data_IF_901816706607
#
_entry.id   IF_901816706607
#
_cell.length_a   1.000
_cell.length_b   1.000
_cell.length_c   1.000
_cell.angle_alpha   90.00
_cell.angle_beta   90.00
_cell.angle_gamma   90.00
#
_symmetry.space_group_name_H-M   'P 1'
#
loop_
_entity.id
_entity.type
_entity.pdbx_description
1 polymer ?
#
# COMPACT_ATOMS: atom_id res chain seq x y z
N UNK A 1 4.35 6.18 -6.69
CA UNK A 1 5.70 6.15 -6.64
C UNK A 1 6.45 7.49 -6.00
N UNK A 2 7.27 7.23 -4.73
CA UNK A 2 7.83 8.21 -4.23
C UNK A 2 8.81 8.93 -5.08
N UNK A 3 9.33 9.94 -4.37
CA UNK A 3 9.92 10.92 -5.10
C UNK A 3 11.55 10.37 -5.04
N UNK A 4 11.82 10.10 -6.18
CA UNK A 4 13.64 9.72 -6.56
C UNK A 4 14.51 10.44 -6.90
N UNK A 5 14.43 12.28 -7.15
CA UNK A 5 14.77 12.80 -7.66
C UNK A 5 15.43 14.50 -7.05
N UNK A 6 15.47 13.59 -5.10
CA UNK A 6 15.72 14.64 -4.41
C UNK A 6 17.38 15.56 -4.71
N UNK A 7 17.57 16.52 -4.44
CA UNK A 7 18.63 17.57 -4.83
C UNK A 7 19.50 17.70 -3.39
N UNK A 8 20.96 17.10 -3.42
CA UNK A 8 21.62 18.16 -2.07
C UNK A 8 21.68 19.32 -2.76
N UNK A 9 22.09 20.36 -1.80
CA UNK A 9 22.25 21.80 -1.75
C UNK A 9 23.73 22.08 -1.81
N UNK A 10 24.34 22.09 -2.58
CA UNK A 10 25.09 22.55 -3.14
C UNK A 10 25.73 24.18 -2.92
N UNK A 11 26.99 24.20 -2.46
CA UNK A 11 27.75 25.43 -2.34
C UNK A 11 29.37 25.88 -2.20
N UNK A 12 29.99 26.76 -2.33
CA UNK A 12 31.05 26.54 -2.80
C UNK A 12 32.37 27.01 -0.88
N UNK A 13 32.82 26.30 -0.65
CA UNK A 13 33.39 26.97 0.59
C UNK A 13 32.44 26.57 1.77
N UNK A 14 32.88 27.21 2.84
CA UNK A 14 32.06 27.08 3.99
C UNK A 14 30.52 27.55 4.11
N UNK A 15 29.75 27.23 4.56
CA UNK A 15 28.12 27.93 5.05
C UNK A 15 28.60 29.57 5.81
N UNK A 16 27.68 30.22 5.41
CA UNK A 16 27.72 31.98 5.94
C UNK A 16 26.33 31.63 6.59
N UNK A 17 26.61 32.34 7.78
CA UNK A 17 25.42 32.84 8.86
C UNK A 17 25.37 34.15 9.09
N UNK A 18 24.59 34.73 9.21
CA UNK A 18 24.21 35.99 9.74
C UNK A 18 23.12 35.60 11.22
N UNK A 19 24.03 36.62 12.58
CA UNK A 19 23.51 35.92 14.09
C UNK A 19 22.86 37.65 14.18
N UNK A 20 21.61 37.62 14.59
CA UNK A 20 21.24 39.00 15.12
C UNK A 20 20.43 38.67 16.55
N UNK A 21 21.12 39.77 17.48
CA UNK A 21 20.82 39.71 18.80
C UNK A 21 19.55 40.07 19.36
N UNK A 22 18.26 39.13 19.66
CA UNK A 22 16.85 39.40 19.76
C UNK A 22 16.80 40.39 20.99
N UNK A 23 16.18 41.57 21.42
CA UNK A 23 15.72 42.23 22.90
C UNK A 23 15.28 40.87 23.77
N UNK A 24 14.74 39.93 23.62
CA UNK A 24 14.77 38.47 24.56
C UNK A 24 15.71 37.80 25.20
N UNK A 25 17.06 38.37 24.57
CA UNK A 25 18.24 37.69 24.70
C UNK A 25 18.74 35.75 24.02
N UNK A 26 17.60 36.18 23.26
CA UNK A 26 17.69 34.69 21.73
C UNK A 26 18.54 35.56 21.03
N UNK A 27 18.94 34.28 20.13
CA UNK A 27 19.31 35.05 18.93
C UNK A 27 18.52 34.52 17.58
N UNK A 28 18.55 35.38 16.49
CA UNK A 28 18.02 34.96 14.72
C UNK A 28 19.45 34.39 14.42
N UNK A 29 18.92 33.80 13.79
CA UNK A 29 20.29 32.61 12.81
C UNK A 29 19.17 33.48 11.19
N UNK A 30 20.47 33.74 10.53
CA UNK A 30 20.12 33.91 8.95
C UNK A 30 20.92 32.89 8.43
N UNK A 31 21.10 31.88 7.34
CA UNK A 31 21.15 31.37 6.35
C UNK A 31 21.44 32.40 5.27
N UNK A 32 22.90 32.64 4.85
CA UNK A 32 23.59 33.55 3.98
C UNK A 32 24.26 32.89 3.17
N UNK A 33 24.19 31.59 3.31
CA UNK A 33 25.15 30.57 2.21
C UNK A 33 24.91 31.35 0.97
N UNK A 34 25.74 31.34 -0.52
CA UNK A 34 25.38 31.42 -1.56
C UNK A 34 25.48 30.06 -2.18
N UNK A 35 24.25 29.30 -2.22
CA UNK A 35 24.46 28.05 -3.49
C UNK A 35 24.01 28.49 -4.47
N UNK A 36 25.31 26.75 -4.84
CA UNK A 36 25.36 26.89 -6.23
C UNK A 36 24.25 26.01 -6.95
N UNK A 37 23.45 25.44 -5.88
CA UNK A 37 22.63 24.07 -6.03
C UNK A 37 21.53 24.13 -4.99
N UNK A 38 19.95 25.17 -5.29
CA UNK A 38 19.08 24.76 -4.27
C UNK A 38 18.93 23.28 -3.84
N UNK A 39 18.96 23.06 -2.56
CA UNK A 39 18.71 21.06 -2.24
C UNK A 39 17.09 21.20 -1.61
N UNK A 40 16.76 20.52 -2.41
CA UNK A 40 15.17 20.08 -1.68
C UNK A 40 15.41 19.94 0.09
N UNK A 41 13.73 20.26 0.27
CA UNK A 41 13.83 19.89 1.73
C UNK A 41 13.69 18.46 2.24
N UNK A 42 14.63 18.01 3.35
CA UNK A 42 13.40 16.40 3.88
C UNK A 42 13.99 16.72 5.40
N UNK A 43 11.96 16.03 5.82
CA UNK A 43 12.24 16.47 7.27
C UNK A 43 11.18 15.66 7.53
N UNK A 44 10.92 15.49 8.54
CA UNK A 44 9.95 14.71 9.50
C UNK A 44 8.32 14.17 9.13
N UNK A 45 7.85 15.57 7.94
CA UNK A 45 6.58 14.93 7.09
C UNK A 45 7.04 14.14 5.91
N UNK A 46 8.42 14.43 4.98
CA UNK A 46 8.76 13.32 4.20
C UNK A 46 8.74 11.92 4.54
N UNK A 47 9.60 11.68 6.12
CA UNK A 47 9.83 10.39 5.99
C UNK A 47 8.96 9.63 6.61
N UNK A 48 7.66 10.48 7.30
CA UNK A 48 6.53 9.75 7.96
C UNK A 48 5.66 9.62 6.96
N UNK A 49 6.15 10.32 5.66
CA UNK A 49 4.79 9.90 4.67
C UNK A 49 5.66 8.80 3.68
N UNK A 50 6.81 8.07 3.98
CA UNK A 50 7.70 7.16 3.14
C UNK A 50 7.22 6.13 4.13
N UNK A 51 7.48 6.36 5.54
CA UNK A 51 7.15 5.24 6.22
C UNK A 51 5.75 4.34 6.40
N UNK A 52 4.42 5.52 5.85
CA UNK A 52 2.91 5.37 6.06
C UNK A 52 3.18 4.61 4.79
N UNK A 53 3.53 4.71 3.73
CA UNK A 53 3.38 4.09 2.34
C UNK A 53 4.36 3.10 2.57
N UNK A 54 5.71 2.65 3.28
CA UNK A 54 6.26 1.22 3.50
C UNK A 54 5.48 0.25 4.03
N UNK A 55 4.77 0.99 5.14
CA UNK A 55 3.82 -0.09 6.31
C UNK A 55 2.44 -0.42 5.50
N UNK A 56 1.96 0.76 4.51
CA UNK A 56 0.80 0.31 3.42
C UNK A 56 1.14 -1.38 2.93
N UNK A 57 2.22 -0.98 2.33
CA UNK A 57 2.61 -1.40 1.15
C UNK A 57 3.31 -3.19 1.76
N UNK A 58 3.96 -3.38 3.32
CA UNK A 58 4.15 -4.43 3.43
C UNK A 58 2.36 -5.34 4.41
N UNK A 59 1.92 -4.46 4.90
CA UNK A 59 0.64 -4.56 5.45
C UNK A 59 -0.33 -5.74 3.93
N UNK A 60 -1.17 -6.42 5.20
CA UNK A 60 -1.84 -7.67 4.62
C UNK A 60 -3.57 -7.65 5.03
N UNK A 61 -4.20 -7.02 4.26
CA UNK A 61 -5.67 -6.89 4.42
C UNK A 61 -6.08 -8.28 4.53
N UNK A 62 -7.32 -9.03 5.28
CA UNK A 62 -7.84 -10.09 4.96
C UNK A 62 -9.67 -9.65 4.90
N UNK A 63 -9.47 -10.86 3.74
CA UNK A 63 -11.36 -10.19 3.31
C UNK A 63 -11.70 -12.29 3.06
N UNK A 64 -13.41 -12.07 3.08
CA UNK A 64 -13.71 -12.99 2.78
C UNK A 64 -14.90 -12.94 1.63
N UNK A 65 -14.65 -13.91 0.34
CA UNK A 65 -15.22 -14.34 -0.51
C UNK A 65 -16.67 -15.39 -0.21
N UNK A 66 -17.65 -14.96 -0.23
CA UNK A 66 -19.13 -16.27 0.05
C UNK A 66 -18.74 -16.76 -0.93
N UNK A 67 -19.43 -18.48 -1.06
CA UNK A 67 -19.80 -19.10 -2.10
C UNK A 67 -21.00 -18.87 -2.79
N UNK A 68 -21.93 -18.33 -1.80
CA UNK A 68 -23.43 -18.07 -2.58
C UNK A 68 -23.33 -16.98 -3.07
N UNK A 69 -22.58 -16.13 -2.86
CA UNK A 69 -22.39 -14.60 -3.22
C UNK A 69 -21.84 -14.23 -4.97
N UNK A 70 -21.88 -15.40 -5.32
CA UNK A 70 -21.08 -14.91 -6.55
C UNK A 70 -22.41 -14.37 -7.61
N UNK A 71 -22.22 -13.55 -8.68
CA UNK A 71 -23.22 -13.04 -9.63
C UNK A 71 -22.72 -14.12 -11.49
N UNK A 72 -24.07 -13.84 -12.20
CA UNK A 72 -23.98 -14.22 -13.32
C UNK A 72 -24.52 -16.19 -13.72
N UNK A 73 -24.94 -15.55 -14.81
CA UNK A 73 -25.41 -17.08 -14.96
C UNK A 73 -24.74 -17.87 -15.88
N UNK A 74 -23.81 -17.41 -16.11
CA UNK A 74 -22.77 -17.87 -17.38
C UNK A 74 -21.08 -17.24 -17.08
N UNK A 75 -20.25 -17.65 -16.81
CA UNK A 75 -18.57 -17.41 -16.51
C UNK A 75 -18.37 -16.08 -17.81
N UNK A 76 -17.48 -14.99 -17.43
CA UNK A 76 -17.49 -15.33 -16.01
C UNK A 76 -18.62 -14.88 -14.99
N UNK A 77 -18.13 -15.72 -13.50
CA UNK A 77 -18.93 -15.05 -12.53
C UNK A 77 -18.21 -14.21 -11.65
N UNK A 78 -18.83 -13.25 -11.23
CA UNK A 78 -18.49 -11.95 -10.34
C UNK A 78 -18.89 -11.68 -8.97
N UNK A 79 -18.11 -11.46 -8.16
CA UNK A 79 -18.29 -11.01 -6.86
C UNK A 79 -17.42 -9.62 -5.93
N UNK A 80 -17.97 -8.71 -5.37
CA UNK A 80 -17.91 -7.82 -5.09
C UNK A 80 -17.52 -7.72 -3.83
N UNK A 81 -16.64 -7.32 -2.97
CA UNK A 81 -16.86 -7.33 -0.84
C UNK A 81 -16.00 -6.37 -0.36
N UNK A 82 -16.58 -5.39 0.24
CA UNK A 82 -15.72 -4.31 1.36
C UNK A 82 -14.14 -5.03 1.75
N UNK A 83 -13.22 -3.91 1.28
CA UNK A 83 -11.91 -4.40 1.83
C UNK A 83 -11.47 -2.55 2.35
N UNK A 84 -10.95 -2.98 3.26
CA UNK A 84 -10.48 -1.75 4.15
C UNK A 84 -10.00 -1.30 3.63
N UNK A 85 -9.15 0.15 3.53
CA UNK A 85 -7.63 0.69 3.03
C UNK A 85 -7.48 0.40 2.03
N UNK A 86 -8.43 -0.59 1.02
CA UNK A 86 -8.19 -0.20 -0.70
C UNK A 86 -8.86 0.87 -1.14
N UNK A 87 -7.60 1.47 -2.25
CA UNK A 87 -8.16 2.32 -3.15
C UNK A 87 -8.39 2.14 -4.59
N UNK A 88 -8.57 3.10 -4.98
CA UNK A 88 -8.69 2.45 -7.05
C UNK A 88 -7.55 2.18 -7.93
N UNK A 89 -6.67 2.57 -7.18
CA UNK A 89 -5.28 2.71 -8.29
C UNK A 89 -4.86 1.83 -6.99
N UNK A 90 -4.88 1.03 -6.68
CA UNK A 90 -4.21 0.39 -5.19
C UNK A 90 -4.26 -1.04 -6.63
N UNK A 91 -2.80 -1.64 -6.60
CA UNK A 91 -2.34 -2.79 -7.38
C UNK A 91 -1.46 -4.25 -6.36
N UNK A 92 -3.01 -4.51 -5.22
CA UNK A 92 -2.15 -5.33 -4.78
C UNK A 92 -1.82 -6.78 -4.80
N UNK A 93 -0.85 -7.96 -3.97
CA UNK A 93 -1.03 -9.14 -4.24
C UNK A 93 -1.56 -9.96 -3.51
N UNK A 94 -2.32 -10.97 -4.44
CA UNK A 94 -3.38 -11.63 -3.51
C UNK A 94 -2.18 -12.84 -2.70
N UNK A 95 -2.40 -12.91 -1.45
CA UNK A 95 -1.79 -13.91 -0.84
C UNK A 95 -2.45 -14.48 -0.03
N UNK A 96 -2.30 -15.84 0.77
CA UNK A 96 -2.99 -16.67 1.02
C UNK A 96 -3.00 -16.69 2.61
N UNK A 97 -4.24 -16.77 2.79
CA UNK A 97 -4.67 -17.15 4.28
C UNK A 97 -5.04 -18.44 4.55
N UNK A 98 -4.39 -19.18 4.40
CA UNK A 98 -4.64 -20.75 5.21
C UNK A 98 -3.62 -20.86 6.15
N UNK A 99 -4.56 -21.46 7.17
CA UNK A 99 -4.08 -21.42 9.03
C UNK A 99 -2.55 -22.47 8.81
N UNK A 100 -1.78 -22.55 9.47
CA UNK A 100 -0.75 -23.51 9.60
C UNK A 100 -1.04 -24.39 9.96
N UNK A 101 -1.00 -25.68 9.98
CA UNK A 101 -1.58 -27.11 10.76
C UNK A 101 -2.85 -26.85 10.02
N UNK A 102 -3.25 -26.36 9.22
CA UNK A 102 -4.66 -26.99 8.39
C UNK A 102 -4.83 -28.40 8.39
N UNK A 103 -6.41 -29.54 8.32
CA UNK A 103 -5.91 -30.20 8.10
C UNK A 103 -6.03 -30.63 6.40
N UNK A 104 -5.83 -31.78 5.99
CA UNK A 104 -5.59 -32.23 4.80
C UNK A 104 -7.12 -32.24 4.04
N UNK A 105 -8.11 -32.45 4.76
CA UNK A 105 -9.35 -31.37 3.86
C UNK A 105 -9.51 -30.25 3.56
N UNK A 106 -9.39 -29.62 5.02
CA UNK A 106 -9.04 -27.65 4.62
C UNK A 106 -8.44 -27.43 3.78
N UNK A 107 -7.24 -28.10 3.72
CA UNK A 107 -6.04 -27.74 2.71
C UNK A 107 -6.52 -27.78 1.66
N UNK A 108 -7.28 -29.06 1.22
CA UNK A 108 -7.70 -29.24 -0.53
C UNK A 108 -8.79 -28.28 -1.13
N UNK A 109 -9.53 -27.95 0.14
CA UNK A 109 -10.76 -27.53 -0.64
C UNK A 109 -10.35 -25.64 -0.57
N UNK A 110 -9.59 -25.57 0.67
CA UNK A 110 -8.80 -24.12 0.43
C UNK A 110 -7.95 -23.49 -1.08
N UNK A 111 -7.17 -25.10 -1.19
CA UNK A 111 -6.10 -24.86 -2.04
C UNK A 111 -7.14 -24.72 -3.79
N UNK A 112 -8.32 -25.13 -3.68
CA UNK A 112 -9.46 -24.99 -4.76
C UNK A 112 -9.81 -24.31 -5.45
N UNK A 113 -10.50 -23.65 -3.87
CA UNK A 113 -10.68 -22.00 -4.01
C UNK A 113 -10.11 -21.18 -4.04
N UNK A 114 -9.02 -21.33 -3.62
CA UNK A 114 -7.80 -20.09 -3.97
C UNK A 114 -7.12 -19.96 -5.63
N UNK A 115 -6.53 -21.18 -5.84
CA UNK A 115 -6.39 -21.62 -7.55
C UNK A 115 -7.18 -20.67 -8.49
N UNK A 116 -8.81 -21.18 -8.14
CA UNK A 116 -10.29 -20.59 -9.03
C UNK A 116 -10.04 -18.90 -8.66
N UNK A 117 -9.35 -18.14 -7.52
CA UNK A 117 -9.24 -16.95 -7.71
C UNK A 117 -8.24 -16.42 -8.35
N UNK A 118 -7.11 -17.12 -8.03
CA UNK A 118 -5.36 -16.84 -8.84
C UNK A 118 -5.63 -16.63 -10.16
N UNK A 119 -6.48 -17.61 -10.62
CA UNK A 119 -6.69 -17.62 -12.29
C UNK A 119 -7.49 -17.04 -12.98
N UNK A 120 -8.72 -16.08 -11.62
CA UNK A 120 -9.54 -15.01 -12.40
C UNK A 120 -8.75 -13.84 -12.32
N UNK A 121 -9.47 -12.73 -12.85
CA UNK A 121 -9.00 -11.66 -12.43
C UNK A 121 -9.92 -10.65 -11.11
N UNK A 122 -8.85 -9.27 -10.58
CA UNK A 122 -9.26 -8.92 -9.74
C UNK A 122 -9.12 -7.49 -10.01
N UNK A 123 -10.34 -6.52 -9.62
CA UNK A 123 -10.08 -4.90 -9.95
C UNK A 123 -10.37 -4.42 -8.44
N UNK A 124 -9.87 -2.99 -8.27
CA UNK A 124 -9.59 -2.11 -6.78
C UNK A 124 -11.06 -0.99 -7.06
N UNK A 125 -11.33 -0.55 -6.28
CA UNK A 125 -12.18 0.53 -6.41
C UNK A 125 -11.84 0.78 -4.60
N UNK A 126 -12.42 2.14 -4.26
CA UNK A 126 -12.27 2.76 -3.26
C UNK A 126 -13.10 1.99 -1.88
N UNK A 127 -12.49 1.13 -1.24
CA UNK A 127 -13.38 0.33 0.10
C UNK A 127 -13.77 -1.16 -0.46
N UNK A 128 -12.94 -1.08 -1.99
CA UNK A 128 -13.80 -2.35 -2.33
C UNK A 128 -12.85 -3.22 -3.31
N UNK A 129 -13.17 -4.15 -3.65
CA UNK A 129 -12.55 -5.76 -4.42
C UNK A 129 -13.88 -6.21 -5.21
N UNK A 130 -13.36 -5.99 -6.57
CA UNK A 130 -14.07 -6.89 -7.36
C UNK A 130 -13.37 -8.37 -7.73
N UNK A 131 -13.70 -9.83 -8.03
CA UNK A 131 -13.22 -10.96 -8.47
C UNK A 131 -14.05 -11.21 -9.62
N UNK A 132 -13.64 -11.75 -10.58
CA UNK A 132 -14.03 -12.19 -12.20
C UNK A 132 -13.92 -13.56 -12.03
N UNK A 133 -14.03 -14.74 -12.26
CA UNK A 133 -13.20 -15.79 -11.83
C UNK A 133 -14.76 -17.33 -12.88
N UNK A 134 -13.80 -18.05 -13.45
CA UNK A 134 -14.70 -19.05 -14.33
C UNK A 134 -15.24 -19.85 -14.20
N UNK A 135 -15.14 -20.34 -12.30
CA UNK A 135 -15.50 -21.25 -11.73
C UNK A 135 -15.78 -20.42 -10.43
N UNK A 136 -16.66 -20.83 -10.15
CA UNK A 136 -17.42 -20.74 -8.81
C UNK A 136 -16.57 -21.58 -7.57
N UNK A 137 -15.95 -20.69 -6.76
CA UNK A 137 -15.45 -21.53 -5.27
C UNK A 137 -16.66 -22.16 -4.47
N UNK A 138 -16.91 -23.70 -4.29
CA UNK A 138 -17.51 -24.25 -3.21
C UNK A 138 -17.94 -23.99 -1.88
N UNK A 139 -17.17 -23.50 -1.42
CA UNK A 139 -16.95 -22.71 0.22
C UNK A 139 -16.08 -21.69 -0.24
N UNK A 140 -16.76 -20.60 1.30
CA UNK A 140 -16.16 -19.61 1.26
C UNK A 140 -14.63 -19.70 1.84
N UNK A 141 -14.15 -17.98 0.76
CA UNK A 141 -12.58 -18.59 1.42
C UNK A 141 -12.38 -16.87 1.68
N UNK A 142 -11.30 -17.23 2.49
CA UNK A 142 -10.39 -15.93 3.84
C UNK A 142 -9.02 -15.60 2.64
N UNK A 143 -9.09 -14.65 1.82
CA UNK A 143 -7.53 -14.28 1.35
C UNK A 143 -7.15 -13.21 1.75
N UNK A 144 -5.72 -13.08 1.42
CA UNK A 144 -5.20 -11.80 1.69
C UNK A 144 -4.77 -10.47 0.53
N UNK A 145 -5.21 -9.70 0.83
CA UNK A 145 -4.43 -8.49 -0.19
C UNK A 145 -3.18 -7.75 0.31
N UNK A 146 -1.90 -7.90 0.11
CA UNK A 146 -0.69 -7.35 0.47
C UNK A 146 -0.91 -6.04 -0.20
N UNK A 147 -0.53 -4.65 0.35
CA UNK A 147 -0.47 -3.62 -0.03
C UNK A 147 -1.45 -2.81 -0.16
N UNK A 148 -2.44 -2.49 0.99
CA UNK A 148 -3.43 -2.32 0.94
C UNK A 148 -3.82 -1.41 2.42
#
# INVERSE_FOLDING_TARGET
MLKTDYKDAMYDGARKYRITANADGTSGIVDETAYTQEGDPFGANDINATNAAINRQDHVTLFTLAADAWTGDEAPYEQTVAVDGVAAEDNPILVSALEDGADLAAQKAYNKAFGILASGTGTTADGSVTFKVYKQPTTDITVGLKGV
#
